data_IF_973413525712
#
_entry.id   IF_973413525712
#
_cell.length_a   1.000
_cell.length_b   1.000
_cell.length_c   1.000
_cell.angle_alpha   90.00
_cell.angle_beta   90.00
_cell.angle_gamma   90.00
#
_symmetry.space_group_name_H-M   'P 1'
#
loop_
_entity.id
_entity.type
_entity.pdbx_description
1 polymer ?
#
# COMPACT_ATOMS: atom_id res chain seq x y z
N UNK A 1 57.38 -4.78 0.67
CA UNK A 1 57.40 -3.06 0.46
C UNK A 1 56.61 -2.95 -0.57
N UNK A 2 55.12 -2.92 -1.18
CA UNK A 2 54.48 -2.45 -2.01
C UNK A 2 52.93 -2.27 -1.15
N UNK A 3 52.37 -1.29 -0.79
CA UNK A 3 50.67 -1.08 -0.44
C UNK A 3 50.29 -0.62 -1.50
N UNK A 4 49.39 -1.38 -1.56
CA UNK A 4 48.09 -0.67 -2.64
C UNK A 4 47.38 0.03 -1.84
N UNK A 5 46.64 1.06 -1.67
CA UNK A 5 46.15 1.96 -1.25
C UNK A 5 44.48 1.63 -2.15
N UNK A 6 43.97 0.76 -1.71
CA UNK A 6 42.23 1.22 -2.42
C UNK A 6 41.37 2.39 -1.69
N UNK A 7 41.43 3.16 -2.72
CA UNK A 7 40.65 4.67 -2.59
C UNK A 7 39.21 4.44 -3.03
N UNK A 8 38.54 4.23 -1.70
CA UNK A 8 36.87 4.17 -1.67
C UNK A 8 36.42 5.46 -1.92
N UNK A 9 36.37 6.29 -2.98
CA UNK A 9 35.13 7.08 -3.40
C UNK A 9 33.84 7.03 -3.23
N UNK A 10 33.49 7.37 -1.96
CA UNK A 10 32.09 7.69 -1.31
C UNK A 10 31.57 8.73 -2.07
N UNK A 11 30.25 8.60 -3.39
CA UNK A 11 29.53 9.62 -3.65
C UNK A 11 28.52 9.50 -2.58
N UNK A 12 28.54 10.95 -1.92
CA UNK A 12 27.76 11.35 -1.59
C UNK A 12 27.01 12.42 -2.53
N UNK A 13 25.71 11.79 -2.56
CA UNK A 13 25.12 12.13 -3.43
C UNK A 13 23.62 12.54 -2.42
N UNK A 14 23.71 13.71 -2.04
CA UNK A 14 22.84 14.88 -1.25
C UNK A 14 21.53 15.20 -2.21
N UNK A 15 20.89 14.49 -2.49
CA UNK A 15 19.21 14.64 -2.84
C UNK A 15 19.00 15.34 -2.32
N UNK A 16 18.06 16.70 -2.68
CA UNK A 16 17.64 17.97 -2.13
C UNK A 16 16.33 16.93 -2.15
N UNK A 17 15.68 16.32 -1.29
CA UNK A 17 14.12 15.77 -1.04
C UNK A 17 13.57 17.07 -1.03
N UNK A 18 13.25 17.61 -1.74
CA UNK A 18 11.52 18.77 -1.28
C UNK A 18 10.86 18.17 -0.12
N UNK A 19 11.13 18.87 1.06
CA UNK A 19 10.31 18.79 2.20
C UNK A 19 8.73 18.91 1.43
N UNK A 20 8.40 17.55 1.98
CA UNK A 20 6.76 17.31 2.10
C UNK A 20 6.14 18.55 2.96
N UNK A 21 5.87 19.29 2.84
CA UNK A 21 5.28 20.41 3.54
C UNK A 21 3.53 19.96 3.70
N UNK A 22 3.73 19.14 4.83
CA UNK A 22 2.30 18.81 5.26
C UNK A 22 1.74 20.13 6.61
N UNK A 23 0.41 20.02 6.36
CA UNK A 23 0.16 20.92 6.79
C UNK A 23 -0.80 20.11 7.59
N UNK A 24 -0.22 20.94 9.05
CA UNK A 24 -0.59 20.02 10.32
C UNK A 24 -1.75 20.52 10.81
N UNK A 25 -2.66 18.93 10.26
CA UNK A 25 -3.70 18.59 11.23
C UNK A 25 -2.92 17.94 12.49
N UNK A 26 -3.16 18.41 13.76
CA UNK A 26 -2.18 17.42 14.70
C UNK A 26 -2.13 15.89 14.69
N UNK A 27 -1.98 15.53 13.80
CA UNK A 27 -1.67 14.34 13.51
C UNK A 27 -1.38 13.38 15.50
N UNK A 28 -1.80 13.30 16.05
CA UNK A 28 -0.98 12.24 17.47
C UNK A 28 -0.89 10.72 17.09
N UNK A 29 -0.43 10.04 18.15
CA UNK A 29 0.00 9.00 17.67
C UNK A 29 -0.82 7.83 18.11
N UNK A 30 -1.81 8.61 18.96
CA UNK A 30 -3.27 7.93 19.04
C UNK A 30 -4.03 7.58 17.63
N UNK A 31 -4.09 8.83 17.07
CA UNK A 31 -4.50 8.84 15.22
C UNK A 31 -4.08 7.59 14.21
N UNK A 32 -2.72 7.91 14.92
CA UNK A 32 -1.76 6.56 14.06
C UNK A 32 -1.82 5.15 14.40
N UNK A 33 -2.11 5.30 15.40
CA UNK A 33 -2.33 3.67 16.19
C UNK A 33 -3.75 3.18 15.77
N UNK A 34 -4.84 4.33 16.09
CA UNK A 34 -5.96 3.84 15.49
C UNK A 34 -6.27 3.86 14.19
N UNK A 35 -5.64 4.73 13.45
CA UNK A 35 -5.38 4.35 11.75
C UNK A 35 -5.03 3.13 11.42
N UNK A 36 -3.65 2.69 11.96
CA UNK A 36 -3.22 1.30 12.04
C UNK A 36 -4.25 0.13 12.15
N UNK A 37 -4.80 0.02 13.01
CA UNK A 37 -5.62 -0.87 13.75
C UNK A 37 -6.40 -1.01 12.99
N UNK A 38 -7.39 0.16 12.36
CA UNK A 38 -8.41 -0.12 11.48
C UNK A 38 -8.20 -0.94 10.26
N UNK A 39 -6.63 -1.04 9.49
CA UNK A 39 -6.22 -1.32 8.66
C UNK A 39 -5.71 -3.01 9.00
N UNK A 40 -5.38 -2.63 10.12
CA UNK A 40 -5.02 -4.11 10.86
C UNK A 40 -6.81 -5.02 10.87
N UNK A 41 -7.60 -4.38 11.53
CA UNK A 41 -8.85 -5.18 11.78
C UNK A 41 -9.30 -5.73 9.98
N UNK A 42 -8.83 -5.18 9.15
CA UNK A 42 -8.78 -5.07 7.31
C UNK A 42 -8.30 -6.51 7.19
N UNK A 43 -7.30 -6.87 7.69
CA UNK A 43 -6.37 -8.02 6.95
C UNK A 43 -6.60 -9.19 7.43
N UNK A 44 -7.26 -8.37 9.10
CA UNK A 44 -7.45 -9.97 9.94
C UNK A 44 -8.70 -10.68 9.68
N UNK A 45 -9.71 -9.89 9.24
CA UNK A 45 -11.11 -9.94 8.73
C UNK A 45 -11.04 -10.84 7.81
N UNK A 46 -10.05 -10.17 6.66
CA UNK A 46 -9.92 -10.96 5.05
C UNK A 46 -9.28 -12.25 5.47
N UNK A 47 -7.83 -12.76 6.30
CA UNK A 47 -7.34 -14.17 6.62
C UNK A 47 -8.79 -14.46 6.97
N UNK A 48 -9.43 -14.30 7.97
CA UNK A 48 -10.08 -15.11 9.01
C UNK A 48 -11.00 -15.38 8.20
N UNK A 49 -11.95 -14.47 6.99
CA UNK A 49 -12.78 -15.02 6.47
C UNK A 49 -12.62 -15.67 5.15
N UNK A 50 -11.70 -15.43 4.70
CA UNK A 50 -10.51 -16.70 3.53
C UNK A 50 -10.83 -18.26 4.21
N UNK A 51 -9.94 -18.42 5.60
CA UNK A 51 -9.55 -19.31 5.73
C UNK A 51 -10.91 -20.08 6.46
N UNK A 52 -12.33 -19.55 6.87
CA UNK A 52 -13.27 -19.65 7.12
C UNK A 52 -14.11 -20.45 5.58
N UNK A 53 -13.34 -20.02 4.71
CA UNK A 53 -14.36 -19.99 3.14
C UNK A 53 -13.30 -21.41 2.72
N UNK A 54 -12.52 -21.14 2.56
CA UNK A 54 -11.48 -22.30 1.81
C UNK A 54 -10.75 -23.20 2.69
N UNK A 55 -10.48 -24.47 2.46
CA UNK A 55 -9.85 -25.88 2.79
C UNK A 55 -8.53 -25.45 1.65
N UNK A 56 -7.12 -26.48 3.10
CA UNK A 56 -6.37 -27.32 2.04
C UNK A 56 -6.44 -27.53 0.65
N UNK A 57 -7.70 -28.18 0.67
CA UNK A 57 -7.95 -28.92 -0.69
C UNK A 57 -8.37 -28.21 -1.95
N UNK A 58 -9.26 -26.85 -1.61
CA UNK A 58 -9.21 -25.56 -1.99
C UNK A 58 -8.21 -25.20 -2.97
N UNK A 59 -7.36 -24.86 -1.91
CA UNK A 59 -5.76 -24.40 -2.29
C UNK A 59 -4.87 -25.29 -3.51
N UNK A 60 -5.49 -26.63 -3.24
CA UNK A 60 -4.43 -27.36 -3.94
C UNK A 60 -5.20 -27.50 -5.15
N UNK A 61 -6.66 -27.68 -5.07
CA UNK A 61 -7.00 -27.09 -6.11
C UNK A 61 -6.71 -26.57 -7.57
N UNK A 62 -6.66 -24.73 -6.41
CA UNK A 62 -6.26 -23.72 -7.48
C UNK A 62 -4.86 -23.77 -7.56
N UNK A 63 -4.19 -25.20 -7.48
CA UNK A 63 -2.94 -25.36 -8.03
C UNK A 63 -1.96 -24.85 -6.90
N UNK A 64 -1.97 -24.13 -5.89
CA UNK A 64 -1.20 -24.19 -4.83
C UNK A 64 -1.35 -25.22 -4.20
N UNK A 65 -0.22 -25.07 -2.78
CA UNK A 65 1.08 -26.14 -2.45
C UNK A 65 -0.21 -26.08 -0.59
N UNK A 66 -0.67 -27.17 -0.21
CA UNK A 66 -0.46 -27.43 1.21
C UNK A 66 0.41 -26.88 2.11
N UNK A 67 1.42 -26.69 2.07
CA UNK A 67 2.38 -25.57 2.64
C UNK A 67 1.71 -24.08 2.56
N UNK A 68 0.88 -24.31 0.89
CA UNK A 68 0.58 -22.80 0.97
C UNK A 68 -0.44 -22.08 1.78
N UNK A 69 -1.54 -23.24 2.36
CA UNK A 69 -2.50 -22.73 2.94
C UNK A 69 -2.23 -22.89 4.53
N UNK A 70 -0.66 -23.31 5.13
CA UNK A 70 -0.36 -23.44 6.13
C UNK A 70 0.18 -22.08 6.46
N UNK A 71 1.09 -21.70 5.29
CA UNK A 71 1.68 -20.33 5.66
C UNK A 71 0.48 -19.64 5.81
N UNK A 72 -0.70 -19.42 4.88
CA UNK A 72 -1.54 -18.41 5.21
C UNK A 72 -2.46 -18.63 6.73
N UNK A 73 -2.44 -19.45 6.99
CA UNK A 73 -3.29 -19.70 8.49
C UNK A 73 -1.86 -19.27 9.30
N UNK A 74 -0.31 -19.11 9.19
CA UNK A 74 0.22 -18.10 9.86
C UNK A 74 -0.02 -17.23 9.70
N UNK A 75 -0.01 -16.14 8.64
CA UNK A 75 -0.65 -14.63 8.59
C UNK A 75 -1.78 -14.37 9.06
N UNK A 76 -2.47 -15.10 8.83
CA UNK A 76 -3.65 -14.95 9.93
C UNK A 76 -3.87 -14.88 11.28
N UNK A 77 -2.55 -15.72 11.78
CA UNK A 77 -2.51 -15.38 13.20
C UNK A 77 -1.52 -14.67 13.53
N UNK A 78 -0.95 -13.80 12.82
CA UNK A 78 -0.09 -12.75 12.76
C UNK A 78 -0.80 -11.54 13.28
N UNK A 79 -1.74 -11.32 11.62
CA UNK A 79 -2.63 -9.80 11.89
C UNK A 79 -2.98 -10.25 13.39
N UNK A 80 -4.40 -11.27 13.33
CA UNK A 80 -4.73 -11.30 14.84
C UNK A 80 -4.21 -10.38 16.05
N UNK A 81 -2.52 -11.18 16.33
CA UNK A 81 -1.72 -10.83 17.01
C UNK A 81 -1.34 -9.24 16.97
N UNK A 82 -1.21 -8.55 15.75
CA UNK A 82 -1.11 -7.27 15.33
C UNK A 82 -2.19 -6.55 15.93
N UNK A 83 -3.62 -6.74 15.67
CA UNK A 83 -4.69 -6.46 15.79
C UNK A 83 -4.84 -6.18 17.88
N UNK A 84 -4.62 -7.54 18.39
CA UNK A 84 -4.71 -7.48 19.76
C UNK A 84 -3.64 -6.37 20.80
N UNK A 85 -2.47 -6.26 19.76
CA UNK A 85 -1.45 -5.82 20.17
C UNK A 85 -1.54 -4.20 20.21
N UNK A 86 -1.88 -3.55 18.70
CA UNK A 86 -2.95 -2.36 18.72
C UNK A 86 -3.76 -1.62 19.76
N UNK A 87 -4.77 -2.55 19.76
CA UNK A 87 -6.20 -2.71 20.67
C UNK A 87 -5.51 -2.46 21.98
N UNK A 88 -4.33 -3.19 22.99
CA UNK A 88 -3.41 -3.10 24.17
C UNK A 88 -2.97 -1.78 24.08
N UNK A 89 -2.06 -1.72 23.23
CA UNK A 89 -1.60 -0.10 23.04
C UNK A 89 -2.65 1.01 23.27
N UNK A 90 -3.23 1.30 22.51
CA UNK A 90 -4.67 1.80 22.92
C UNK A 90 -4.90 2.68 23.57
N UNK A 91 -5.35 1.37 24.39
CA UNK A 91 -5.82 1.03 25.90
C UNK A 91 -5.19 1.18 27.10
N UNK A 92 -4.12 0.63 26.77
CA UNK A 92 -3.00 1.44 27.35
C UNK A 92 -2.34 2.90 27.84
N UNK A 93 -2.68 2.99 26.98
CA UNK A 93 -2.94 5.01 26.44
C UNK A 93 -4.22 5.94 26.99
N UNK A 94 -5.03 5.13 27.53
CA UNK A 94 -6.59 5.77 28.07
C UNK A 94 -7.16 6.56 26.20
N UNK A 95 -6.74 5.59 25.25
CA UNK A 95 -7.43 6.35 24.10
C UNK A 95 -8.39 4.87 23.65
N UNK A 96 -9.29 5.28 23.43
CA UNK A 96 -10.53 4.43 22.53
C UNK A 96 -10.08 3.83 21.26
N UNK A 97 -10.06 2.04 21.27
CA UNK A 97 -9.18 1.59 20.36
C UNK A 97 -10.87 1.39 19.24
N UNK A 98 -10.69 1.75 17.91
CA UNK A 98 -11.33 1.16 17.10
C UNK A 98 -11.97 -0.22 16.87
N UNK A 99 -13.07 0.01 16.79
CA UNK A 99 -13.63 -2.02 16.45
C UNK A 99 -13.45 -2.17 14.67
N UNK A 100 -14.16 -3.70 14.59
CA UNK A 100 -13.30 -3.92 13.29
C UNK A 100 -14.88 -3.56 12.75
N UNK A 101 -14.53 -3.18 11.26
CA UNK A 101 -16.30 -3.11 10.47
C UNK A 101 -16.26 -4.46 9.82
N UNK A 102 -17.45 -3.81 8.79
CA UNK A 102 -17.71 -4.99 7.96
C UNK A 102 -17.56 -4.87 6.60
N UNK A 103 -16.69 -5.72 6.13
CA UNK A 103 -16.14 -5.73 4.67
C UNK A 103 -17.05 -6.80 3.94
N UNK A 104 -16.22 -6.09 2.64
CA UNK A 104 -16.56 -6.96 0.86
C UNK A 104 -15.57 -7.30 0.53
N UNK A 105 -14.98 -8.18 0.37
CA UNK A 105 -13.55 -8.38 -0.49
C UNK A 105 -13.57 -8.59 -1.96
N UNK A 106 -14.99 -8.93 -2.36
CA UNK A 106 -14.97 -9.63 -3.15
C UNK A 106 -14.67 -10.94 -4.29
N UNK A 107 -13.90 -11.94 -3.66
CA UNK A 107 -13.74 -13.12 -3.99
C UNK A 107 -13.93 -13.91 -3.79
N UNK A 108 -13.96 -14.96 -5.25
CA UNK A 108 -14.61 -16.21 -5.41
C UNK A 108 -13.94 -17.58 -5.12
N UNK A 109 -12.53 -17.44 -5.66
CA UNK A 109 -12.14 -18.38 -5.55
C UNK A 109 -10.95 -17.80 -4.93
N UNK A 110 -9.98 -19.31 -4.79
CA UNK A 110 -8.37 -19.25 -3.78
C UNK A 110 -7.81 -18.30 -5.00
N UNK A 111 -7.77 -18.17 -6.29
CA UNK A 111 -7.04 -17.70 -6.69
C UNK A 111 -7.28 -15.77 -6.71
N UNK A 112 -8.48 -15.73 -6.32
CA UNK A 112 -8.89 -14.18 -6.30
C UNK A 112 -8.78 -13.77 -4.38
N UNK A 113 -9.05 -14.77 -3.94
CA UNK A 113 -8.33 -14.61 -2.17
C UNK A 113 -6.77 -14.16 -2.40
N UNK A 114 -5.70 -15.21 -2.95
CA UNK A 114 -4.08 -15.24 -2.96
C UNK A 114 -4.15 -13.67 -3.72
N UNK A 115 -5.01 -13.20 -5.07
CA UNK A 115 -4.83 -12.01 -5.61
C UNK A 115 -4.64 -10.88 -4.65
N UNK A 116 -6.00 -10.58 -3.89
CA UNK A 116 -5.59 -9.40 -2.92
C UNK A 116 -5.56 -9.70 -1.80
N UNK A 117 -4.81 -10.72 -1.60
CA UNK A 117 -3.87 -11.12 -0.07
C UNK A 117 -2.63 -9.90 -0.65
N UNK A 118 -2.10 -10.25 -1.95
CA UNK A 118 -1.00 -10.22 -2.00
C UNK A 118 -1.19 -7.85 -2.80
N UNK A 119 -2.63 -7.55 -2.76
CA UNK A 119 -2.83 -6.07 -2.53
C UNK A 119 -3.04 -5.84 -1.18
N UNK A 120 -3.37 -6.31 -0.20
CA UNK A 120 -3.82 -6.10 1.23
C UNK A 120 -2.35 -5.82 1.72
N UNK A 121 -1.39 -6.49 1.62
CA UNK A 121 0.08 -6.73 2.54
C UNK A 121 0.90 -5.86 1.99
N UNK A 122 1.08 -5.58 0.65
CA UNK A 122 1.87 -4.56 -0.09
C UNK A 122 1.10 -2.78 1.00
N UNK A 123 -0.54 -2.61 0.41
CA UNK A 123 -0.64 -1.75 0.96
C UNK A 123 -0.53 -1.11 2.58
N UNK A 124 -0.41 -2.79 3.50
CA UNK A 124 -0.18 -2.67 4.84
C UNK A 124 1.47 -2.09 5.33
N UNK A 125 2.47 -2.77 4.55
CA UNK A 125 3.36 -2.52 3.98
C UNK A 125 4.29 -1.14 3.74
N UNK A 126 3.15 -0.60 2.28
CA UNK A 126 3.26 1.04 2.41
C UNK A 126 2.75 1.99 3.35
N UNK A 127 1.81 1.34 3.72
CA UNK A 127 1.46 2.50 5.11
C UNK A 127 2.17 2.63 6.26
N UNK A 128 2.34 1.15 7.00
CA UNK A 128 3.73 1.51 7.84
C UNK A 128 4.46 2.54 7.41
N UNK A 129 4.97 2.18 6.51
CA UNK A 129 6.33 3.27 5.84
C UNK A 129 5.71 4.79 5.71
N UNK A 130 4.82 4.53 5.01
CA UNK A 130 4.14 6.12 5.24
C UNK A 130 4.35 6.87 6.30
N UNK A 131 3.55 6.13 7.31
CA UNK A 131 2.92 6.49 8.96
C UNK A 131 4.14 6.23 9.60
N UNK A 132 5.63 6.24 9.32
CA UNK A 132 6.64 6.20 10.15
C UNK A 132 7.08 7.25 10.36
N UNK A 133 7.28 8.63 9.84
CA UNK A 133 7.54 10.12 9.76
C UNK A 133 6.63 10.53 10.34
N UNK A 134 5.58 9.98 11.03
CA UNK A 134 4.57 10.94 11.75
C UNK A 134 4.45 10.53 13.04
N UNK A 135 4.75 9.47 13.81
CA UNK A 135 5.11 8.43 14.54
C UNK A 135 5.65 9.80 16.00
N UNK A 136 5.36 10.51 16.76
CA UNK A 136 6.25 10.98 17.75
C UNK A 136 7.27 9.95 18.77
N UNK A 137 5.84 8.91 19.20
CA UNK A 137 6.34 8.46 20.33
C UNK A 137 7.58 7.51 20.01
N UNK A 138 8.93 7.38 20.59
CA UNK A 138 9.88 6.47 20.12
C UNK A 138 9.71 4.59 20.52
N UNK A 139 8.49 4.48 21.16
CA UNK A 139 8.43 3.39 21.92
C UNK A 139 7.04 2.25 20.20
N UNK A 140 5.97 3.79 20.03
CA UNK A 140 5.43 3.09 18.98
C UNK A 140 6.20 3.05 17.81
N UNK A 141 7.20 4.46 17.18
CA UNK A 141 7.87 3.91 16.15
C UNK A 141 8.69 2.41 16.10
N UNK A 142 9.19 1.78 17.35
CA UNK A 142 10.04 0.81 17.13
C UNK A 142 8.95 -0.40 17.25
N UNK A 143 7.53 -0.38 17.32
CA UNK A 143 6.45 -1.16 17.64
C UNK A 143 6.12 -1.40 16.54
N UNK A 144 5.77 -0.33 15.44
CA UNK A 144 5.73 -0.12 14.24
C UNK A 144 6.21 -0.45 12.87
N UNK A 145 7.57 -0.43 13.26
CA UNK A 145 8.72 -0.83 12.64
C UNK A 145 8.81 -2.46 12.98
N UNK A 146 8.56 -2.97 13.75
CA UNK A 146 8.39 -4.56 14.34
C UNK A 146 7.51 -5.03 12.31
N UNK A 147 6.01 -4.58 13.35
CA UNK A 147 5.16 -4.80 12.88
C UNK A 147 5.44 -4.64 10.88
N UNK A 148 5.57 -3.41 10.01
CA UNK A 148 6.26 -3.67 8.99
C UNK A 148 7.52 -4.54 8.67
N UNK A 149 8.03 -4.92 9.21
CA UNK A 149 9.56 -6.35 9.22
C UNK A 149 8.17 -7.43 8.66
N UNK A 150 7.24 -7.53 9.28
CA UNK A 150 6.80 -8.45 9.19
C UNK A 150 5.67 -8.81 8.23
N UNK A 151 4.59 -8.00 8.12
CA UNK A 151 3.78 -7.50 6.67
C UNK A 151 4.76 -7.58 5.23
N UNK A 152 6.37 -7.05 5.63
CA UNK A 152 7.12 -7.32 4.03
C UNK A 152 7.19 -9.11 3.90
N UNK A 153 7.45 -9.54 4.83
CA UNK A 153 7.63 -10.70 4.34
C UNK A 153 6.31 -11.74 4.01
N UNK A 154 5.46 -11.41 4.55
CA UNK A 154 4.34 -12.09 4.34
C UNK A 154 3.61 -11.46 2.79
N UNK A 155 4.06 -9.67 2.35
CA UNK A 155 3.82 -9.45 1.00
C UNK A 155 4.74 -10.43 0.22
N UNK A 156 6.25 -10.67 0.60
CA UNK A 156 7.42 -11.13 -0.18
C UNK A 156 6.76 -12.52 -0.44
N UNK A 157 6.52 -13.56 0.67
CA UNK A 157 5.84 -14.71 0.41
C UNK A 157 4.49 -14.66 -0.16
N UNK A 158 3.77 -13.94 -0.09
CA UNK A 158 2.39 -13.83 -1.31
C UNK A 158 2.69 -13.50 -2.40
N UNK A 159 3.58 -12.88 -2.41
CA UNK A 159 4.12 -12.28 -4.34
C UNK A 159 4.35 -13.42 -4.96
N UNK A 160 5.48 -14.17 -3.99
CA UNK A 160 6.11 -15.23 -4.68
C UNK A 160 5.24 -16.59 -5.01
N UNK A 161 4.21 -16.96 -4.34
CA UNK A 161 2.67 -17.63 -3.76
C UNK A 161 2.46 -18.02 -5.64
N UNK A 162 2.14 -16.20 -5.68
CA UNK A 162 0.90 -16.12 -7.26
C UNK A 162 2.15 -15.88 -8.45
N UNK A 163 3.84 -16.34 -8.24
CA UNK A 163 4.37 -15.83 -9.13
C UNK A 163 4.61 -14.76 -9.51
N UNK A 164 4.52 -13.63 -8.79
CA UNK A 164 5.25 -12.45 -9.10
C UNK A 164 6.56 -12.10 -8.24
N UNK A 165 7.46 -11.30 -8.65
CA UNK A 165 8.58 -11.06 -7.83
C UNK A 165 8.31 -11.22 -6.26
N UNK A 166 9.18 -11.20 -5.70
CA UNK A 166 8.99 -11.70 -3.97
C UNK A 166 9.44 -9.99 -3.49
N UNK A 167 10.43 -9.35 -4.10
CA UNK A 167 11.43 -8.25 -3.62
C UNK A 167 11.66 -7.26 -4.90
N UNK A 168 10.66 -6.66 -5.69
CA UNK A 168 10.96 -6.81 -6.90
C UNK A 168 11.71 -5.20 -6.98
N UNK A 169 11.45 -4.60 -5.65
CA UNK A 169 12.45 -3.11 -5.18
C UNK A 169 13.13 -3.28 -4.25
N UNK A 170 14.28 -2.57 -4.26
CA UNK A 170 14.98 -2.39 -2.98
C UNK A 170 14.39 -1.25 -2.04
N UNK A 171 13.13 -0.56 -2.01
CA UNK A 171 12.66 0.44 -1.40
C UNK A 171 10.90 0.06 -1.47
N UNK A 172 11.09 0.33 0.18
CA UNK A 172 9.25 0.44 -0.33
C UNK A 172 8.50 1.43 -0.22
N UNK A 173 7.26 1.42 -0.75
CA UNK A 173 6.88 2.67 -1.19
C UNK A 173 5.70 3.27 -0.15
N UNK A 174 6.73 4.24 0.85
CA UNK A 174 5.40 5.46 1.58
C UNK A 174 4.64 6.13 0.94
N UNK A 175 3.04 5.79 1.08
CA UNK A 175 2.05 6.07 0.81
C UNK A 175 1.41 6.83 1.82
N UNK A 176 0.97 7.75 1.73
CA UNK A 176 0.12 8.93 2.79
C UNK A 176 -1.24 8.25 3.09
N UNK A 177 -1.64 8.85 3.98
CA UNK A 177 -2.53 8.02 4.67
C UNK A 177 -4.12 7.98 4.02
N UNK A 178 -3.97 9.12 3.26
CA UNK A 178 -5.33 9.49 2.09
C UNK A 178 -5.38 8.48 1.20
N UNK A 179 -3.91 8.07 0.96
CA UNK A 179 -3.77 7.17 -0.47
C UNK A 179 -3.97 5.99 0.23
N UNK A 180 -3.62 5.59 1.06
CA UNK A 180 -3.89 3.94 1.85
C UNK A 180 -5.42 3.97 1.87
N UNK A 181 -5.43 4.85 2.64
CA UNK A 181 -7.33 4.94 3.07
C UNK A 181 -8.27 5.15 1.64
N UNK A 182 -7.67 5.72 0.36
CA UNK A 182 -8.28 5.14 -1.02
C UNK A 182 -7.83 3.89 -1.13
N UNK A 183 -7.02 3.28 -1.18
CA UNK A 183 -7.03 1.78 -1.76
C UNK A 183 -7.72 0.64 -0.59
N UNK A 184 -8.23 1.15 0.94
CA UNK A 184 -8.79 0.56 1.38
C UNK A 184 -10.16 0.78 1.42
N UNK A 185 -10.51 2.03 1.33
CA UNK A 185 -12.32 2.14 1.50
C UNK A 185 -13.09 0.96 0.64
N UNK A 186 -12.88 0.82 -0.61
CA UNK A 186 -13.14 0.02 -1.17
C UNK A 186 -13.53 -1.39 -1.15
N UNK A 187 -13.21 -1.92 0.16
CA UNK A 187 -13.27 -3.12 0.93
C UNK A 187 -14.46 -3.11 2.34
N UNK A 188 -14.37 -1.73 2.83
CA UNK A 188 -14.86 -0.95 3.51
C UNK A 188 -16.56 -0.76 3.58
N UNK A 189 -17.58 -1.52 4.25
CA UNK A 189 -18.78 -1.12 3.99
C UNK A 189 -19.53 -0.37 4.90
N UNK A 190 -19.09 -1.07 6.11
CA UNK A 190 -19.99 0.03 7.25
C UNK A 190 -18.94 -0.33 8.44
N UNK A 191 -18.12 1.13 9.47
CA UNK A 191 -18.04 1.12 10.75
C UNK A 191 -18.50 1.33 11.45
N UNK A 192 -18.71 0.90 13.08
CA UNK A 192 -19.05 1.20 14.10
C UNK A 192 -19.24 2.57 14.29
N UNK A 193 -20.70 3.16 14.66
CA UNK A 193 -20.27 4.68 14.87
C UNK A 193 -19.49 5.51 15.49
N UNK A 194 -19.58 4.49 16.86
CA UNK A 194 -18.49 4.35 17.87
C UNK A 194 -16.93 4.60 17.62
N UNK A 195 -16.53 3.96 16.49
CA UNK A 195 -15.22 4.38 16.14
C UNK A 195 -15.02 5.72 15.95
N UNK A 196 -13.50 5.85 16.38
CA UNK A 196 -13.17 7.21 16.72
C UNK A 196 -12.97 7.59 15.06
N UNK A 197 -12.84 8.89 14.51
CA UNK A 197 -13.09 9.98 13.45
C UNK A 197 -11.51 9.77 13.32
N UNK A 198 -11.24 8.91 12.00
CA UNK A 198 -9.74 9.72 11.51
C UNK A 198 -10.14 10.61 10.67
N UNK A 199 -8.50 11.37 10.24
CA UNK A 199 -8.36 12.74 9.96
C UNK A 199 -8.18 12.26 7.70
N UNK A 200 -9.05 11.11 7.92
CA UNK A 200 -8.44 10.77 6.32
C UNK A 200 -9.70 10.96 5.69
N UNK A 201 -9.22 11.16 3.73
CA UNK A 201 -10.55 11.15 3.21
C UNK A 201 -9.62 10.52 1.84
N UNK A 202 -10.76 9.70 1.46
CA UNK A 202 -10.71 8.45 -0.13
C UNK A 202 -10.91 9.80 -1.02
N UNK A 203 -9.34 9.97 -2.18
CA UNK A 203 -9.38 10.36 -3.14
C UNK A 203 -10.44 9.97 -4.02
N UNK A 204 -10.78 10.90 -5.28
CA UNK A 204 -11.70 9.88 -6.42
C UNK A 204 -10.82 8.85 -7.30
N UNK A 205 -11.67 7.72 -7.15
CA UNK A 205 -10.59 6.46 -7.57
C UNK A 205 -9.95 6.62 -8.81
N UNK A 206 -9.07 5.92 -9.19
CA UNK A 206 -8.45 5.86 -10.38
C UNK A 206 -8.03 4.81 -10.51
N UNK A 207 -8.14 4.06 -11.54
CA UNK A 207 -8.10 2.65 -12.19
C UNK A 207 -7.41 2.87 -13.56
N UNK A 208 -5.60 1.52 -12.75
CA UNK A 208 -4.78 1.45 -14.16
C UNK A 208 -4.85 -0.24 -15.01
N UNK A 209 -4.89 -0.05 -16.37
CA UNK A 209 -4.66 -1.27 -16.73
C UNK A 209 -3.64 -1.41 -18.31
N UNK A 210 -3.25 -2.10 -18.62
CA UNK A 210 -2.35 -2.16 -19.35
C UNK A 210 -3.16 -1.93 -21.02
N UNK A 211 -2.62 -1.75 -21.97
CA UNK A 211 -3.94 -0.93 -22.84
C UNK A 211 -3.59 -2.53 -24.09
N UNK A 212 -5.02 -2.65 -24.14
CA UNK A 212 -5.58 -3.85 -24.88
C UNK A 212 -5.15 -5.21 -24.30
N UNK A 213 -4.98 -5.29 -22.90
CA UNK A 213 -5.04 -6.06 -21.69
C UNK A 213 -3.67 -6.97 -21.85
N UNK A 214 -2.63 -5.86 -22.17
CA UNK A 214 -0.83 -5.87 -22.18
C UNK A 214 -0.34 -6.49 -20.47
N UNK A 215 0.50 -7.08 -20.39
CA UNK A 215 1.40 -6.68 -18.99
C UNK A 215 2.10 -5.36 -18.78
N UNK A 216 1.80 -4.78 -17.48
CA UNK A 216 2.35 -3.52 -17.34
C UNK A 216 3.90 -3.57 -17.12
N UNK A 217 4.24 -3.08 -17.77
CA UNK A 217 6.28 -3.26 -18.00
C UNK A 217 6.75 -1.76 -17.71
N UNK A 218 8.49 -1.93 -17.45
CA UNK A 218 8.53 -0.73 -17.72
C UNK A 218 8.89 0.16 -18.55
N UNK A 219 8.70 1.36 -19.15
CA UNK A 219 8.46 2.13 -20.62
C UNK A 219 7.14 1.65 -21.75
N UNK A 220 6.68 0.80 -20.53
CA UNK A 220 5.48 0.39 -21.28
C UNK A 220 4.10 1.64 -20.94
N UNK A 221 3.57 1.93 -21.76
CA UNK A 221 2.17 2.32 -21.74
C UNK A 221 0.86 1.69 -20.89
N UNK A 222 0.07 2.29 -19.87
CA UNK A 222 -0.83 1.97 -19.66
C UNK A 222 -2.72 3.04 -19.84
N UNK A 223 -3.59 2.73 -20.01
CA UNK A 223 -4.75 3.34 -19.69
C UNK A 223 -4.94 3.37 -18.11
N UNK A 224 -4.90 4.90 -18.18
CA UNK A 224 -5.21 5.09 -16.75
C UNK A 224 -6.98 5.99 -16.47
N UNK A 225 -7.92 5.53 -15.96
CA UNK A 225 -9.46 5.73 -15.62
C UNK A 225 -9.97 6.23 -14.53
N UNK A 226 -10.60 7.40 -14.49
CA UNK A 226 -11.27 7.88 -13.20
C UNK A 226 -12.84 7.61 -13.47
N UNK A 227 -12.97 6.52 -13.08
CA UNK A 227 -14.77 5.87 -13.12
C UNK A 227 -15.63 7.41 -12.43
N UNK A 228 -16.73 7.43 -13.42
CA UNK A 228 -17.59 8.43 -12.12
C UNK A 228 -16.98 9.98 -11.95
N UNK A 229 -15.99 10.15 -12.49
CA UNK A 229 -15.09 11.49 -12.08
C UNK A 229 -14.23 12.16 -12.95
N UNK A 230 -14.39 13.47 -13.36
CA UNK A 230 -14.29 13.78 -14.42
C UNK A 230 -13.30 15.08 -14.16
N UNK A 231 -12.06 14.90 -14.38
CA UNK A 231 -10.90 15.78 -13.77
C UNK A 231 -11.18 17.09 -14.52
N UNK A 232 -11.03 18.15 -13.60
CA UNK A 232 -10.71 19.65 -14.41
C UNK A 232 -9.62 19.87 -14.44
N UNK A 233 -9.18 20.95 -14.91
CA UNK A 233 -8.12 21.51 -15.55
C UNK A 233 -6.71 20.65 -16.01
N UNK A 234 -5.14 21.11 -15.27
CA UNK A 234 -3.90 20.04 -15.64
C UNK A 234 -4.16 18.66 -15.14
N UNK A 235 -3.71 18.27 -16.06
CA UNK A 235 -3.52 16.77 -15.44
C UNK A 235 -2.01 16.22 -15.55
N UNK A 236 -1.07 15.82 -15.18
CA UNK A 236 -0.08 15.34 -14.45
C UNK A 236 -0.21 13.79 -13.97
N UNK A 237 0.75 12.67 -14.31
CA UNK A 237 1.03 11.36 -13.38
C UNK A 237 2.27 11.45 -12.70
N UNK A 238 2.01 11.20 -11.46
CA UNK A 238 3.15 10.71 -10.93
C UNK A 238 3.02 8.99 -10.40
N UNK A 239 4.53 8.82 -10.19
CA UNK A 239 4.57 7.07 -9.35
C UNK A 239 4.98 7.55 -7.98
N UNK A 240 4.38 7.15 -7.30
CA UNK A 240 5.00 7.26 -5.53
C UNK A 240 6.10 6.28 -5.54
N UNK A 241 7.29 7.29 -4.45
CA UNK A 241 8.33 6.48 -4.32
C UNK A 241 9.20 7.13 -3.05
N UNK A 242 10.20 6.68 -2.20
CA UNK A 242 10.30 7.11 -0.92
C UNK A 242 11.42 8.19 -1.42
N UNK A 243 12.24 8.27 -3.05
CA UNK A 243 12.84 9.00 -3.36
C UNK A 243 12.13 10.79 -3.16
N UNK A 244 10.80 10.51 -3.34
CA UNK A 244 9.82 11.11 -4.24
C UNK A 244 8.81 10.74 -5.80
N UNK A 245 8.32 11.45 -6.02
CA UNK A 245 7.47 11.09 -6.82
C UNK A 245 8.23 11.39 -8.42
N UNK A 246 8.04 10.28 -9.27
CA UNK A 246 7.87 10.04 -10.50
C UNK A 246 7.37 10.63 -11.48
N UNK A 247 7.17 11.58 -11.71
CA UNK A 247 6.63 12.18 -13.15
C UNK A 247 6.64 11.71 -14.11
N UNK A 248 5.56 11.57 -15.03
CA UNK A 248 5.99 10.98 -16.37
C UNK A 248 4.84 11.56 -17.25
N UNK A 249 4.64 11.06 -18.55
CA UNK A 249 4.28 11.60 -19.61
C UNK A 249 2.68 10.94 -19.44
N UNK A 250 1.74 12.20 -19.48
CA UNK A 250 0.48 11.79 -19.88
C UNK A 250 -0.39 12.15 -20.56
N UNK A 251 -1.30 11.89 -21.26
CA UNK A 251 -1.65 12.07 -22.76
C UNK A 251 -3.26 11.89 -22.22
N UNK A 252 -4.18 12.53 -23.04
CA UNK A 252 -5.66 11.90 -23.21
C UNK A 252 -6.15 11.40 -23.94
N UNK A 253 -6.67 10.28 -23.56
CA UNK A 253 -7.63 9.38 -24.32
C UNK A 253 -9.04 9.53 -24.38
N UNK A 254 -9.54 8.40 -25.12
CA UNK A 254 -11.15 8.44 -25.05
C UNK A 254 -11.65 8.36 -23.66
N UNK A 255 -10.97 6.93 -23.05
CA UNK A 255 -11.63 6.39 -21.94
C UNK A 255 -10.75 7.03 -20.83
N UNK A 256 -10.05 8.04 -20.98
CA UNK A 256 -9.51 8.78 -19.49
C UNK A 256 -7.76 9.14 -19.85
N UNK A 257 -6.73 8.43 -19.32
CA UNK A 257 -5.29 8.87 -19.91
C UNK A 257 -4.68 7.97 -20.31
N UNK A 258 -3.57 7.96 -21.09
CA UNK A 258 -2.59 6.85 -21.82
C UNK A 258 -1.51 7.80 -20.42
N UNK A 259 -0.71 6.99 -19.63
CA UNK A 259 0.73 6.83 -18.80
C UNK A 259 1.72 5.98 -19.63
N UNK A 260 2.60 6.40 -19.81
CA UNK A 260 3.89 5.99 -19.73
C UNK A 260 4.28 5.37 -18.24
N UNK A 261 4.72 4.46 -17.77
CA UNK A 261 5.41 3.65 -16.74
C UNK A 261 6.87 4.12 -16.98
N UNK A 262 8.27 4.49 -16.39
CA UNK A 262 9.27 5.09 -16.13
C UNK A 262 9.85 3.78 -16.69
N UNK A 263 11.06 3.68 -17.15
CA UNK A 263 12.05 3.00 -17.48
C UNK A 263 12.70 2.31 -17.08
N UNK A 264 13.11 2.99 -15.28
CA UNK A 264 13.64 2.42 -14.08
C UNK A 264 12.98 3.07 -12.62
N UNK A 265 13.43 2.07 -11.77
CA UNK A 265 12.65 2.64 -10.45
C UNK A 265 11.39 2.05 -10.28
N UNK A 266 10.50 1.55 -11.24
CA UNK A 266 9.15 1.35 -10.69
C UNK A 266 8.94 -0.58 -10.94
N UNK A 267 9.15 -0.90 -10.18
CA UNK A 267 8.97 -2.21 -10.41
C UNK A 267 8.21 -2.69 -9.34
N UNK A 268 6.73 -4.32 -9.41
CA UNK A 268 6.11 -4.66 -8.41
C UNK A 268 5.15 -4.09 -8.02
N UNK A 269 4.38 -4.23 -6.67
CA UNK A 269 3.32 -3.50 -7.02
C UNK A 269 3.53 -2.21 -6.65
N UNK A 270 3.22 -1.09 -7.73
CA UNK A 270 3.84 0.22 -7.24
C UNK A 270 2.24 1.00 -7.51
N UNK A 271 2.45 2.47 -6.96
CA UNK A 271 1.24 3.17 -6.61
C UNK A 271 1.19 4.21 -7.41
N UNK A 272 0.49 5.13 -8.57
CA UNK A 272 0.40 6.04 -9.30
C UNK A 272 -1.01 6.92 -9.37
N UNK A 273 -0.17 8.15 -8.76
CA UNK A 273 -1.45 9.32 -8.22
C UNK A 273 -1.58 10.12 -10.16
N UNK A 274 -3.13 10.78 -10.44
CA UNK A 274 -3.10 11.78 -10.88
C UNK A 274 -3.23 13.16 -10.40
N UNK A 275 -2.67 14.02 -10.69
CA UNK A 275 -1.92 15.27 -9.42
C UNK A 275 -2.06 16.42 -10.61
N UNK A 276 -2.75 17.67 -9.91
CA UNK A 276 -2.83 18.83 -10.56
C UNK A 276 -1.54 19.77 -10.68
N UNK A 277 -0.30 19.02 -9.49
CA UNK A 277 0.75 19.67 -9.36
C UNK A 277 1.50 18.92 -10.30
N UNK A 278 3.06 19.78 -10.78
CA UNK A 278 4.19 18.59 -11.76
C UNK A 278 5.29 18.94 -10.24
N UNK A 279 5.40 19.50 -9.37
CA UNK A 279 6.14 18.94 -8.49
C UNK A 279 6.23 18.46 -7.64
N UNK A 280 4.87 18.30 -7.05
CA UNK A 280 4.58 17.62 -6.13
C UNK A 280 3.71 16.86 -5.93
N UNK A 281 3.69 15.66 -4.80
CA UNK A 281 2.36 15.11 -4.70
C UNK A 281 2.27 14.74 -2.98
N UNK A 282 1.04 15.52 -2.79
CA UNK A 282 0.48 15.49 -2.03
C UNK A 282 -0.95 15.54 -1.15
N UNK A 283 -1.54 15.57 -0.39
CA UNK A 283 -3.56 15.13 -0.33
C UNK A 283 -3.97 16.84 -0.78
N UNK A 284 -3.26 17.64 -1.10
CA UNK A 284 -3.74 19.42 -2.10
C UNK A 284 -4.07 19.02 -3.08
N UNK A 285 -2.66 18.24 -4.01
CA UNK A 285 -2.35 18.63 -5.05
C UNK A 285 -2.97 16.82 -5.99
N UNK A 286 -3.26 15.63 -4.93
CA UNK A 286 -3.83 14.77 -5.93
C UNK A 286 -5.25 14.79 -6.38
N UNK A 287 -5.46 14.68 -7.99
CA UNK A 287 -7.00 14.94 -7.71
C UNK A 287 -7.40 13.30 -8.09
N UNK A 288 -7.17 12.14 -7.92
CA UNK A 288 -7.38 10.85 -8.73
C UNK A 288 -6.38 9.34 -8.01
N UNK A 289 -6.45 8.79 -7.26
CA UNK A 289 -5.90 7.83 -7.02
C UNK A 289 -4.93 7.61 -5.67
N UNK A 290 -4.41 6.81 -4.76
CA UNK A 290 -3.97 5.52 -6.29
C UNK A 290 -4.80 4.94 -6.94
N UNK A 291 -3.97 4.25 -8.36
CA UNK A 291 -4.20 3.20 -8.69
C UNK A 291 -2.75 2.78 -7.91
N UNK A 292 -3.19 1.08 -8.25
CA UNK A 292 -2.66 0.57 -7.63
C UNK A 292 -1.97 -0.87 -9.22
N UNK A 293 -0.66 -1.21 -8.97
CA UNK A 293 -0.08 -1.46 -10.46
C UNK A 293 0.74 -3.00 -9.89
N UNK A 294 0.92 -3.55 -10.88
CA UNK A 294 1.58 -5.03 -10.57
C UNK A 294 2.32 -4.57 -11.79
N UNK A 295 3.76 -4.06 -11.62
CA UNK A 295 4.87 -3.78 -12.86
C UNK A 295 5.84 -4.68 -13.07
N UNK A 296 5.52 -5.48 -13.91
CA UNK A 296 6.40 -6.83 -14.17
C UNK A 296 7.82 -6.15 -15.11
#
# INVERSE_FOLDING_TARGET
MKSSILSVAAFAVVGSASPIVQRSVNITDGIILNYALTLEHLEDTFYREGLKKFSAKDFVAAKFTEETYSRIQTISKDESTHVEFLTGALKAAGIQATAECTYDFGYKDVAGFMATASVLEGVGASAYTGAAAQIMGKVYLTAAASILSVEARHSSYIRNAIKQAPFPSPFEVPLGLNSVYTLAAPFIKSCPSTNPALPVKAFPSLTAAGIKGAQIVAGGNILVSTPGYTIKGDVYAAFITVTGPVFTQVQKATDGYIVTVPNTGISGQSYLVLTNCNTAVTDDTTVAGPALLEVN
#
